data_IF_138219689464
#
_entry.id   IF_138219689464
#
_cell.length_a   1.000
_cell.length_b   1.000
_cell.length_c   1.000
_cell.angle_alpha   90.00
_cell.angle_beta   90.00
_cell.angle_gamma   90.00
#
_symmetry.space_group_name_H-M   'P 1'
#
loop_
_entity.id
_entity.type
_entity.pdbx_description
1 polymer ?
#
# COMPACT_ATOMS: atom_id res chain seq x y z
N UNK A 1 13.14 52.31 50.22
CA UNK A 1 13.39 52.44 48.91
C UNK A 1 13.33 51.63 47.81
N UNK A 2 14.66 50.60 47.74
CA UNK A 2 14.82 49.63 46.70
C UNK A 2 14.01 48.34 46.93
N UNK A 3 13.66 47.81 47.79
CA UNK A 3 12.61 46.52 47.86
C UNK A 3 11.09 46.64 47.48
N UNK A 4 10.82 47.95 47.14
CA UNK A 4 9.40 47.84 46.26
C UNK A 4 9.57 47.90 44.50
N UNK A 5 10.62 48.28 44.27
CA UNK A 5 11.01 48.34 43.05
C UNK A 5 11.36 46.89 42.45
N UNK A 6 12.12 45.89 43.02
CA UNK A 6 12.00 44.25 42.85
C UNK A 6 10.60 43.59 42.59
N UNK A 7 10.45 44.12 43.95
CA UNK A 7 9.18 43.15 43.88
C UNK A 7 8.18 43.43 42.65
N UNK A 8 8.16 44.82 41.63
CA UNK A 8 7.37 45.34 40.49
C UNK A 8 7.86 44.56 39.67
N UNK A 9 9.23 44.42 39.53
CA UNK A 9 9.98 43.50 38.71
C UNK A 9 9.50 42.14 38.06
N UNK A 10 9.29 41.68 39.57
CA UNK A 10 8.91 40.20 39.66
C UNK A 10 7.77 40.02 38.77
N UNK A 11 7.26 40.70 39.14
CA UNK A 11 5.37 40.95 39.03
C UNK A 11 5.22 40.75 37.52
N UNK A 12 5.73 41.99 36.82
CA UNK A 12 6.09 42.01 35.38
C UNK A 12 6.62 40.97 34.72
N UNK A 13 8.13 40.38 35.31
CA UNK A 13 8.35 39.43 34.94
C UNK A 13 7.33 38.24 34.94
N UNK A 14 7.02 37.79 35.88
CA UNK A 14 5.52 36.99 35.73
C UNK A 14 4.12 36.56 35.31
N UNK A 15 3.68 38.35 34.62
CA UNK A 15 2.85 38.36 33.65
C UNK A 15 3.41 37.42 32.32
N UNK A 16 4.76 38.06 32.23
CA UNK A 16 5.63 37.75 30.78
C UNK A 16 5.75 36.40 30.79
N UNK A 17 6.03 35.30 31.93
CA UNK A 17 6.48 34.34 31.53
C UNK A 17 5.34 33.06 31.46
N UNK A 18 4.06 33.66 31.33
CA UNK A 18 3.09 32.42 31.32
C UNK A 18 2.17 32.57 29.83
N UNK A 19 2.93 33.00 28.86
CA UNK A 19 2.72 32.60 27.31
C UNK A 19 3.84 31.43 26.58
N UNK A 20 4.21 30.47 27.86
CA UNK A 20 3.95 29.44 27.11
C UNK A 20 3.70 28.81 26.46
N UNK A 21 3.54 29.41 25.11
CA UNK A 21 3.02 28.17 24.14
C UNK A 21 3.01 27.09 24.10
N UNK A 22 1.60 26.28 24.45
CA UNK A 22 0.99 25.14 24.14
C UNK A 22 0.86 25.45 22.38
N UNK A 23 1.72 25.48 21.72
CA UNK A 23 1.40 25.37 20.38
C UNK A 23 0.61 23.17 20.27
N UNK A 24 0.05 23.34 20.65
CA UNK A 24 -1.24 22.57 20.21
C UNK A 24 -1.51 23.28 18.55
N UNK A 25 -0.90 22.93 17.27
CA UNK A 25 -1.61 23.13 15.91
C UNK A 25 -3.07 22.44 16.64
N UNK A 26 -3.83 23.22 16.35
CA UNK A 26 -5.40 22.95 16.61
C UNK A 26 -6.06 22.98 15.35
N UNK A 27 -5.64 22.19 14.47
CA UNK A 27 -6.24 22.07 13.24
C UNK A 27 -7.39 21.92 13.46
N UNK A 28 -8.46 22.25 14.57
CA UNK A 28 -9.82 22.07 14.69
C UNK A 28 -10.26 23.20 15.16
N UNK A 29 -9.82 24.48 15.60
CA UNK A 29 -10.63 25.71 15.20
C UNK A 29 -11.77 26.57 14.36
N UNK A 30 -12.36 25.30 13.06
CA UNK A 30 -14.13 25.85 12.87
C UNK A 30 -14.85 25.78 13.58
N UNK A 31 -14.90 26.70 14.43
CA UNK A 31 -15.80 27.36 15.05
C UNK A 31 -17.42 27.50 14.31
N UNK A 32 -18.51 26.52 14.66
CA UNK A 32 -19.86 26.57 14.31
C UNK A 32 -19.71 27.39 12.93
N UNK A 33 -19.34 27.23 12.15
CA UNK A 33 -19.78 27.91 10.52
C UNK A 33 -21.15 27.42 10.18
N UNK A 34 -21.99 28.28 9.32
CA UNK A 34 -23.30 28.52 9.44
C UNK A 34 -23.60 27.62 7.68
N UNK A 35 -23.07 25.52 8.16
CA UNK A 35 -22.95 25.01 7.72
C UNK A 35 -24.54 24.45 7.37
N UNK A 36 -24.53 23.99 5.71
CA UNK A 36 -25.84 23.43 5.02
C UNK A 36 -25.69 22.10 4.96
N UNK A 37 -26.38 21.40 5.87
CA UNK A 37 -26.77 19.96 5.68
C UNK A 37 -26.86 19.42 3.75
N UNK A 38 -26.29 18.04 3.86
CA UNK A 38 -26.25 17.60 2.71
C UNK A 38 -27.96 17.15 2.38
N UNK A 39 -28.22 17.47 1.09
CA UNK A 39 -29.60 18.00 0.44
C UNK A 39 -30.06 18.84 0.15
N UNK A 40 -29.37 19.85 0.89
CA UNK A 40 -29.79 21.40 1.23
C UNK A 40 -29.39 22.44 0.28
N UNK A 41 -28.32 21.55 -0.98
CA UNK A 41 -27.21 22.84 -1.41
C UNK A 41 -27.60 23.37 -2.25
N UNK A 42 -29.01 23.06 -2.90
CA UNK A 42 -29.72 23.79 -4.16
C UNK A 42 -30.58 24.23 -4.25
N UNK A 43 -31.12 24.30 -2.26
CA UNK A 43 -31.99 25.60 -2.12
C UNK A 43 -31.85 27.02 -2.44
N UNK A 44 -33.16 27.22 -3.25
CA UNK A 44 -32.91 28.42 -3.15
C UNK A 44 -34.26 29.49 -2.72
N UNK A 45 -34.51 30.78 -3.04
CA UNK A 45 -35.40 31.17 -2.48
C UNK A 45 -36.14 32.48 -3.60
N UNK A 46 -37.27 32.23 -4.01
CA UNK A 46 -37.81 32.98 -4.97
C UNK A 46 -39.02 33.85 -4.30
N UNK A 47 -39.27 34.47 -3.72
CA UNK A 47 -39.58 35.74 -2.63
C UNK A 47 -40.03 36.79 -3.01
N UNK A 48 -38.74 37.34 -3.62
CA UNK A 48 -38.87 38.27 -4.88
C UNK A 48 -38.34 38.01 -6.24
N UNK A 49 -40.01 38.54 -6.52
CA UNK A 49 -40.54 38.59 -8.37
C UNK A 49 -39.47 38.92 -8.58
N UNK A 50 -39.33 38.11 -9.78
CA UNK A 50 -38.40 37.56 -11.29
C UNK A 50 -36.94 37.55 -10.63
N UNK A 51 -36.95 37.13 -9.59
CA UNK A 51 -35.55 37.21 -9.07
C UNK A 51 -35.06 35.84 -8.65
N UNK A 52 -34.42 35.14 -8.37
CA UNK A 52 -34.03 33.96 -7.64
C UNK A 52 -32.68 34.31 -6.41
N UNK A 53 -32.77 33.99 -5.29
CA UNK A 53 -31.64 33.53 -4.67
C UNK A 53 -30.60 32.27 -4.23
N UNK A 54 -29.51 32.14 -4.42
CA UNK A 54 -28.94 30.57 -4.31
C UNK A 54 -27.90 31.15 -3.94
N UNK A 55 -27.09 29.95 -3.30
CA UNK A 55 -25.86 29.56 -3.50
C UNK A 55 -25.14 29.31 -4.25
N UNK A 56 -24.12 29.99 -4.55
CA UNK A 56 -23.34 29.57 -5.19
C UNK A 56 -21.99 29.06 -5.18
N UNK A 57 -22.10 27.99 -4.86
CA UNK A 57 -20.52 27.26 -4.18
C UNK A 57 -18.85 26.89 -5.14
N UNK A 58 -18.17 27.16 -3.95
CA UNK A 58 -17.19 26.91 -4.43
C UNK A 58 -16.37 25.74 -4.51
N UNK A 59 -15.52 25.61 -5.63
CA UNK A 59 -14.35 24.02 -5.72
C UNK A 59 -14.47 23.73 -4.30
N UNK A 60 -14.76 22.40 -3.95
CA UNK A 60 -13.99 21.45 -2.72
C UNK A 60 -12.64 21.67 -2.53
N UNK A 61 -12.39 21.79 -1.38
CA UNK A 61 -10.80 21.73 -0.78
C UNK A 61 -10.42 20.52 -1.08
N UNK A 62 -9.09 20.40 -0.80
CA UNK A 62 -7.91 19.50 -0.70
C UNK A 62 -8.83 18.47 0.38
N UNK A 63 -8.75 17.05 0.36
CA UNK A 63 -9.08 16.63 1.92
C UNK A 63 -7.94 17.05 3.01
N UNK A 64 -8.63 16.97 4.07
CA UNK A 64 -7.98 17.76 5.44
C UNK A 64 -6.69 16.51 5.92
N UNK A 65 -7.02 15.38 5.64
CA UNK A 65 -5.69 14.45 6.04
C UNK A 65 -5.62 12.86 5.52
N UNK A 66 -4.98 12.46 5.02
CA UNK A 66 -4.40 11.00 4.74
C UNK A 66 -3.56 9.86 5.59
N UNK A 67 -4.01 8.75 5.20
CA UNK A 67 -3.47 7.80 5.82
C UNK A 67 -2.36 7.17 5.64
N UNK A 68 -1.35 7.60 6.86
CA UNK A 68 -0.26 8.01 6.40
C UNK A 68 0.75 6.93 6.42
N UNK A 69 1.37 6.03 5.12
CA UNK A 69 2.04 5.14 5.58
C UNK A 69 3.46 5.35 6.28
N UNK A 70 4.28 4.18 6.48
CA UNK A 70 5.60 3.72 7.25
C UNK A 70 6.28 5.00 6.61
N UNK A 71 6.76 4.79 5.42
CA UNK A 71 7.86 5.64 4.54
C UNK A 71 7.63 7.09 5.05
N UNK A 72 6.39 7.66 5.72
CA UNK A 72 6.11 9.18 5.84
C UNK A 72 6.04 9.24 7.17
N UNK A 73 5.33 8.45 8.05
CA UNK A 73 5.06 9.02 9.02
C UNK A 73 5.96 7.65 10.34
N UNK A 74 6.38 6.68 9.85
CA UNK A 74 7.45 5.71 10.43
C UNK A 74 6.55 4.96 11.99
N UNK A 75 6.97 5.71 12.88
CA UNK A 75 5.87 5.21 14.13
C UNK A 75 4.89 5.26 14.20
N UNK A 76 4.58 6.41 13.69
CA UNK A 76 3.24 6.94 13.73
C UNK A 76 2.29 6.53 12.41
N UNK A 77 2.55 5.23 11.55
CA UNK A 77 1.19 4.95 10.54
C UNK A 77 0.40 4.74 10.80
N UNK A 78 -0.68 4.88 9.67
CA UNK A 78 -2.29 4.82 9.92
C UNK A 78 -2.51 4.06 8.76
N UNK A 79 -1.57 2.89 7.82
CA UNK A 79 -2.03 2.14 7.00
C UNK A 79 -3.41 1.18 7.22
N UNK A 80 -3.67 0.43 6.24
CA UNK A 80 -4.70 -0.81 6.78
C UNK A 80 -6.29 -0.19 7.97
N UNK A 81 -6.04 -1.35 8.43
CA UNK A 81 -7.03 -1.08 9.79
C UNK A 81 -7.33 0.54 10.40
N UNK A 82 -5.93 0.94 10.42
CA UNK A 82 -6.21 2.37 11.04
C UNK A 82 -6.09 3.54 10.51
N UNK A 83 -6.34 3.40 9.22
CA UNK A 83 -6.69 4.02 8.28
C UNK A 83 -8.51 4.97 8.66
N UNK A 84 -8.60 4.16 9.08
CA UNK A 84 -10.24 4.41 9.18
C UNK A 84 -10.15 5.08 10.19
N UNK A 85 -9.55 5.35 11.80
CA UNK A 85 -9.72 5.89 12.68
C UNK A 85 -9.59 7.68 12.05
N UNK A 86 -8.61 7.63 11.24
CA UNK A 86 -7.99 9.31 10.75
C UNK A 86 -9.31 10.00 10.02
N UNK A 87 -10.11 10.51 10.92
CA UNK A 87 -10.92 11.98 10.68
C UNK A 87 -10.07 12.48 9.08
N UNK A 88 -11.12 12.63 7.72
CA UNK A 88 -10.45 13.96 6.99
C UNK A 88 -11.66 13.80 6.18
N UNK A 89 -11.97 15.73 5.88
CA UNK A 89 -13.10 15.62 5.14
C UNK A 89 -12.26 17.10 4.51
N UNK A 90 -13.23 17.31 3.06
CA UNK A 90 -13.50 18.41 2.08
C UNK A 90 -14.42 19.43 2.94
N UNK A 91 -13.86 20.66 2.61
CA UNK A 91 -14.91 21.98 2.74
C UNK A 91 -15.00 23.23 1.41
N UNK A 92 -16.12 23.02 1.58
CA UNK A 92 -16.54 24.46 0.49
C UNK A 92 -17.70 25.10 1.08
N UNK A 93 -16.95 26.64 0.23
CA UNK A 93 -17.84 28.24 1.09
C UNK A 93 -18.77 28.23 -0.79
N UNK A 94 -20.09 28.39 0.07
CA UNK A 94 -21.33 29.26 -0.64
C UNK A 94 -21.24 30.60 -0.48
N UNK A 95 -21.31 31.19 -1.32
CA UNK A 95 -21.98 32.95 -1.76
C UNK A 95 -23.24 32.96 -1.60
N UNK A 96 -23.73 33.88 -1.27
CA UNK A 96 -25.40 33.77 -1.64
C UNK A 96 -25.26 35.12 -2.94
N UNK A 97 -25.71 34.67 -4.06
CA UNK A 97 -25.78 35.35 -5.28
C UNK A 97 -27.42 35.07 -5.58
N UNK A 98 -27.92 36.64 -6.60
CA UNK A 98 -29.16 36.37 -6.76
C UNK A 98 -28.78 36.43 -8.84
N UNK A 99 -29.93 35.33 -8.87
CA UNK A 99 -30.31 35.64 -10.54
C UNK A 99 -30.85 36.10 -11.13
N UNK A 100 -31.54 36.61 -11.98
CA UNK A 100 -32.43 36.56 -13.16
C UNK A 100 -33.34 36.26 -13.42
N UNK A 101 -34.87 35.65 -13.08
CA UNK A 101 -35.73 34.87 -13.91
C UNK A 101 -36.60 35.74 -15.17
N UNK A 102 -36.77 37.13 -14.78
CA UNK A 102 -37.01 38.12 -15.74
C UNK A 102 -37.11 39.43 -15.58
N UNK A 103 -37.72 40.46 -15.89
CA UNK A 103 -37.61 41.80 -15.84
C UNK A 103 -37.44 42.11 -14.82
N UNK A 104 -36.66 42.74 -14.32
CA UNK A 104 -36.63 42.63 -12.42
C UNK A 104 -37.47 43.87 -12.16
N UNK A 105 -38.12 44.99 -13.05
CA UNK A 105 -38.80 46.23 -12.64
C UNK A 105 -37.86 47.37 -12.03
N UNK A 106 -36.26 47.43 -11.83
CA UNK A 106 -35.27 48.25 -10.84
C UNK A 106 -34.33 48.41 -11.68
N UNK A 107 -33.81 49.37 -12.18
CA UNK A 107 -32.70 50.00 -13.20
C UNK A 107 -31.59 49.63 -12.88
N UNK A 108 -31.12 49.69 -11.09
CA UNK A 108 -30.30 49.71 -10.59
C UNK A 108 -29.83 48.18 -10.38
N UNK A 109 -30.66 47.27 -10.41
CA UNK A 109 -30.23 45.48 -10.32
C UNK A 109 -29.71 45.23 -11.92
N UNK A 110 -30.52 45.11 -12.54
CA UNK A 110 -30.35 45.34 -13.92
C UNK A 110 -29.22 46.05 -14.65
N UNK A 111 -28.40 47.47 -14.20
CA UNK A 111 -27.12 47.73 -14.16
C UNK A 111 -26.18 46.55 -13.73
N UNK A 112 -26.44 46.25 -12.43
CA UNK A 112 -26.00 45.50 -11.82
C UNK A 112 -25.62 43.46 -13.13
N UNK A 113 -27.03 43.37 -13.03
CA UNK A 113 -27.13 42.11 -14.24
C UNK A 113 -26.42 42.17 -15.53
N UNK A 114 -26.55 43.54 -15.85
CA UNK A 114 -25.19 43.59 -17.42
C UNK A 114 -23.87 43.18 -17.16
N UNK A 115 -23.66 43.41 -16.14
CA UNK A 115 -21.81 43.45 -15.88
C UNK A 115 -21.46 41.39 -15.78
N UNK A 116 -22.86 40.53 -15.21
CA UNK A 116 -23.17 39.26 -15.43
C UNK A 116 -24.18 38.39 -14.77
N UNK A 117 -24.23 37.58 -14.82
CA UNK A 117 -25.44 36.15 -15.22
C UNK A 117 -25.78 36.56 -13.89
N UNK A 118 -25.02 36.04 -12.80
CA UNK A 118 -25.65 36.38 -11.33
C UNK A 118 -24.51 37.77 -10.70
N UNK A 119 -25.68 37.98 -9.53
CA UNK A 119 -24.28 39.09 -8.77
C UNK A 119 -24.66 39.03 -6.81
N UNK A 120 -23.26 39.01 -6.47
CA UNK A 120 -23.35 38.69 -5.18
C UNK A 120 -25.08 39.30 -4.29
N UNK A 121 -25.04 38.75 -3.53
CA UNK A 121 -26.42 39.54 -3.16
C UNK A 121 -25.92 40.75 -1.52
N UNK A 122 -24.88 40.60 -1.52
CA UNK A 122 -24.10 41.45 -0.68
C UNK A 122 -23.96 43.25 -1.37
N UNK A 123 -23.83 42.74 -2.78
CA UNK A 123 -23.69 44.51 -3.79
C UNK A 123 -25.40 44.81 -4.25
N UNK A 124 -26.00 43.88 -4.28
CA UNK A 124 -28.00 43.63 -4.98
C UNK A 124 -28.27 44.62 -3.48
N UNK A 125 -27.79 44.09 -2.43
CA UNK A 125 -28.49 44.53 -0.74
C UNK A 125 -28.31 46.08 -1.01
N UNK A 126 -27.33 47.21 -1.51
CA UNK A 126 -27.12 48.19 -1.19
C UNK A 126 -27.81 49.20 -2.06
N UNK A 127 -29.24 48.54 -3.17
CA UNK A 127 -30.09 49.18 -3.55
C UNK A 127 -30.87 49.42 -2.62
N UNK A 128 -31.05 50.53 -2.38
CA UNK A 128 -32.17 50.95 -1.26
C UNK A 128 -33.55 50.32 -1.77
N UNK A 129 -33.91 51.03 -2.56
CA UNK A 129 -35.28 50.47 -3.23
C UNK A 129 -35.99 49.37 -2.91
N UNK A 130 -35.03 48.03 -2.79
CA UNK A 130 -35.42 47.23 -3.09
C UNK A 130 -34.90 46.66 -1.57
N UNK A 131 -34.04 47.43 -1.49
CA UNK A 131 -33.11 46.73 0.34
C UNK A 131 -33.74 45.37 0.68
N UNK A 132 -35.03 45.82 1.42
CA UNK A 132 -36.18 44.91 2.46
C UNK A 132 -36.19 44.21 1.55
N UNK A 133 -36.88 43.87 0.63
CA UNK A 133 -37.28 42.68 -0.20
C UNK A 133 -36.30 41.71 -0.60
N UNK A 134 -35.19 41.69 -0.95
CA UNK A 134 -34.12 40.97 -1.06
C UNK A 134 -33.38 40.67 0.49
N UNK A 135 -33.57 41.51 1.43
CA UNK A 135 -33.07 40.82 2.77
C UNK A 135 -33.95 40.16 3.55
N UNK A 136 -35.48 40.02 3.50
CA UNK A 136 -36.60 39.33 3.45
C UNK A 136 -36.03 38.07 2.86
N UNK A 137 -35.83 38.06 1.20
CA UNK A 137 -35.52 36.98 0.33
C UNK A 137 -34.15 36.18 1.30
N UNK A 138 -33.61 36.50 1.73
CA UNK A 138 -31.80 36.47 2.43
C UNK A 138 -32.75 35.31 3.64
N UNK A 139 -33.10 35.94 4.71
CA UNK A 139 -33.61 35.79 5.90
C UNK A 139 -34.88 34.11 5.41
N UNK A 140 -35.62 33.96 4.36
CA UNK A 140 -36.24 33.35 4.31
C UNK A 140 -35.60 31.73 3.86
N UNK A 141 -33.98 32.51 2.48
CA UNK A 141 -33.35 31.27 2.42
C UNK A 141 -32.61 30.61 3.53
N UNK A 142 -31.93 31.58 4.49
CA UNK A 142 -31.32 30.85 5.61
C UNK A 142 -32.08 29.99 6.45
N UNK A 143 -33.67 30.44 6.51
CA UNK A 143 -34.28 29.31 7.70
C UNK A 143 -34.61 28.30 6.82
N UNK A 144 -34.80 28.28 5.29
CA UNK A 144 -34.51 26.68 4.37
C UNK A 144 -33.22 25.58 4.68
N UNK A 145 -32.31 27.28 4.98
CA UNK A 145 -30.81 26.21 5.28
C UNK A 145 -30.77 25.65 6.45
N UNK A 146 -31.67 25.67 7.15
CA UNK A 146 -31.17 25.89 8.85
C UNK A 146 -29.71 26.89 9.32
N UNK A 147 -29.76 27.99 8.64
CA UNK A 147 -28.22 28.68 9.13
C UNK A 147 -28.91 30.03 9.87
N UNK A 148 -28.40 30.83 10.29
CA UNK A 148 -28.22 32.08 11.53
C UNK A 148 -29.08 32.76 10.02
N UNK A 149 -29.81 33.49 10.66
CA UNK A 149 -30.43 34.80 9.44
C UNK A 149 -29.53 35.87 9.57
N UNK A 150 -28.68 36.18 9.94
CA UNK A 150 -27.56 37.23 9.51
C UNK A 150 -26.42 36.27 8.28
N UNK A 151 -26.72 35.45 8.37
CA UNK A 151 -25.61 34.24 6.95
C UNK A 151 -26.14 35.15 5.61
N UNK A 152 -24.54 35.11 5.45
CA UNK A 152 -24.10 35.83 3.90
C UNK A 152 -23.17 35.08 3.10
N UNK A 153 -22.66 33.78 4.04
CA UNK A 153 -21.78 32.81 2.99
C UNK A 153 -22.21 31.56 4.04
N UNK A 154 -22.46 30.37 3.43
CA UNK A 154 -22.60 29.31 4.09
C UNK A 154 -21.53 28.21 4.16
N UNK A 155 -21.21 27.23 4.49
CA UNK A 155 -19.93 26.00 4.18
C UNK A 155 -20.96 24.61 4.17
N UNK A 156 -19.85 23.97 3.22
CA UNK A 156 -20.01 22.39 3.40
C UNK A 156 -19.06 21.75 3.62
N UNK A 157 -19.13 20.46 4.38
CA UNK A 157 -18.12 19.35 4.68
C UNK A 157 -18.76 18.48 4.39
N UNK A 158 -17.69 17.62 3.52
CA UNK A 158 -17.68 16.35 3.29
C UNK A 158 -16.69 15.53 3.46
N UNK A 159 -17.21 14.02 3.95
CA UNK A 159 -15.96 13.33 4.91
C UNK A 159 -15.48 12.42 3.35
N UNK A 160 -14.26 12.48 3.29
CA UNK A 160 -13.36 11.72 2.41
C UNK A 160 -13.30 10.70 2.81
N UNK A 161 -13.92 9.57 3.83
CA UNK A 161 -13.73 8.29 4.18
C UNK A 161 -12.95 7.20 3.02
N UNK A 162 -13.57 7.33 1.59
CA UNK A 162 -13.26 6.57 0.55
C UNK A 162 -12.69 7.39 -0.46
N UNK A 163 -11.88 8.63 -0.21
CA UNK A 163 -11.42 9.13 -1.24
C UNK A 163 -10.09 9.42 -1.58
N UNK A 164 -9.59 9.23 -2.73
CA UNK A 164 -8.11 8.53 -2.94
C UNK A 164 -7.25 9.58 -2.39
N UNK A 165 -7.56 10.97 -1.92
CA UNK A 165 -6.19 11.47 -1.36
C UNK A 165 -6.37 11.51 0.00
N UNK A 166 -7.47 10.72 0.76
CA UNK A 166 -7.44 10.19 2.38
C UNK A 166 -6.60 9.02 2.30
N UNK A 167 -7.06 7.97 0.88
CA UNK A 167 -5.86 6.86 1.36
C UNK A 167 -4.46 6.97 0.29
N UNK A 168 -4.13 8.27 -0.37
CA UNK A 168 -2.25 8.01 -0.91
C UNK A 168 -2.30 9.83 -0.80
N UNK A 169 -1.53 10.05 0.72
CA UNK A 169 -0.59 11.31 0.63
C UNK A 169 -0.07 11.84 -0.28
N UNK A 170 0.14 11.17 -1.66
CA UNK A 170 1.03 11.86 -2.40
C UNK A 170 -0.20 12.51 -3.07
N UNK A 171 -1.16 12.12 -3.47
CA UNK A 171 -2.24 12.56 -3.95
C UNK A 171 -2.74 14.02 -3.30
N UNK A 172 -2.60 13.42 -2.00
CA UNK A 172 -3.33 14.46 -1.26
C UNK A 172 -2.05 15.68 -1.04
N UNK A 173 -0.75 15.67 -0.88
CA UNK A 173 0.27 16.61 -1.56
C UNK A 173 0.04 17.06 -2.49
N UNK A 174 0.12 16.72 -3.87
CA UNK A 174 -0.42 16.84 -5.27
C UNK A 174 -1.54 17.97 -5.00
N UNK A 175 -2.37 17.63 -4.42
CA UNK A 175 -3.72 19.02 -4.12
C UNK A 175 -3.43 19.86 -3.08
N UNK A 176 -2.66 20.00 -2.06
CA UNK A 176 -2.45 20.83 -1.28
C UNK A 176 -1.30 21.80 -1.78
N UNK A 177 -0.32 21.41 -2.43
CA UNK A 177 0.85 22.48 -2.66
C UNK A 177 1.09 21.92 -4.44
N UNK A 178 0.56 21.05 -5.04
CA UNK A 178 0.82 21.24 -6.39
C UNK A 178 2.08 20.33 -6.68
N UNK A 179 2.82 20.00 -5.34
CA UNK A 179 4.28 18.88 -5.97
C UNK A 179 3.89 17.69 -4.51
N UNK A 180 4.95 16.74 -4.88
CA UNK A 180 4.93 15.64 -3.86
C UNK A 180 6.63 16.26 -3.72
N UNK A 181 7.41 16.67 -3.48
CA UNK A 181 8.74 16.84 -3.31
C UNK A 181 9.12 16.57 -2.12
N UNK A 182 8.57 16.99 -1.30
CA UNK A 182 8.32 17.12 0.20
C UNK A 182 8.15 15.66 0.88
N UNK A 183 7.45 14.98 -0.24
CA UNK A 183 7.38 13.45 0.22
C UNK A 183 8.80 12.26 0.02
N UNK A 184 9.29 11.25 0.70
CA UNK A 184 10.26 10.18 0.05
C UNK A 184 9.53 9.92 -1.62
N UNK A 185 10.45 9.08 -2.42
CA UNK A 185 9.91 8.81 -3.26
C UNK A 185 9.24 7.75 -2.72
N UNK A 186 7.93 7.70 -3.63
CA UNK A 186 6.56 6.88 -3.85
C UNK A 186 7.73 5.15 -3.75
N UNK A 187 7.37 4.44 -2.69
CA UNK A 187 7.67 3.27 -2.62
C UNK A 187 6.83 2.47 -3.24
N UNK A 188 6.95 2.17 -4.66
CA UNK A 188 6.11 1.89 -5.50
C UNK A 188 6.23 0.28 -5.18
N UNK A 189 5.49 -0.33 -4.68
CA UNK A 189 5.79 -1.74 -4.58
C UNK A 189 5.79 -2.53 -5.33
N UNK A 190 7.18 -2.54 -5.61
CA UNK A 190 7.85 -4.07 -6.37
C UNK A 190 7.00 -4.98 -5.76
N UNK A 191 5.80 -5.50 -6.64
CA UNK A 191 4.59 -7.08 -6.36
C UNK A 191 6.40 -7.49 -5.99
N UNK A 192 6.94 -7.73 -4.41
CA UNK A 192 7.84 -9.22 -4.76
C UNK A 192 6.47 -10.05 -5.29
N UNK A 193 6.79 -10.20 -6.45
CA UNK A 193 6.14 -11.60 -6.80
C UNK A 193 6.58 -13.13 -6.16
N UNK A 194 6.03 -13.33 -5.43
CA UNK A 194 6.27 -14.82 -4.65
C UNK A 194 6.64 -15.31 -5.49
N UNK A 195 7.90 -15.79 -5.62
CA UNK A 195 8.41 -17.04 -6.68
C UNK A 195 7.44 -17.60 -6.36
N UNK A 196 6.55 -18.12 -7.16
CA UNK A 196 5.32 -18.95 -7.43
C UNK A 196 5.85 -20.72 -6.96
N UNK A 197 7.18 -20.55 -7.45
CA UNK A 197 7.83 -21.95 -7.84
C UNK A 197 8.76 -21.75 -6.07
N UNK A 198 8.64 -21.26 -5.55
CA UNK A 198 9.17 -21.67 -4.47
C UNK A 198 9.25 -22.86 -3.53
N UNK A 199 8.52 -23.76 -3.44
CA UNK A 199 8.55 -25.32 -3.19
C UNK A 199 9.04 -26.17 -4.29
N UNK A 200 9.81 -25.33 -5.49
CA UNK A 200 10.53 -26.59 -6.38
C UNK A 200 12.09 -26.68 -5.34
N UNK A 201 12.59 -28.17 -6.30
CA UNK A 201 13.57 -28.52 -5.56
C UNK A 201 14.67 -27.86 -6.90
N UNK A 202 15.48 -27.10 -6.27
CA UNK A 202 16.77 -26.14 -6.35
C UNK A 202 17.83 -27.37 -7.24
N UNK A 203 18.28 -26.95 -8.20
CA UNK A 203 19.68 -27.82 -9.13
C UNK A 203 20.59 -26.63 -9.49
N UNK A 204 21.71 -26.36 -8.84
CA UNK A 204 22.39 -25.82 -9.33
C UNK A 204 23.32 -25.89 -10.54
N UNK A 205 23.25 -25.75 -12.11
CA UNK A 205 24.31 -25.97 -13.27
C UNK A 205 25.65 -25.21 -12.84
N UNK A 206 26.60 -25.75 -12.25
CA UNK A 206 28.16 -25.77 -11.90
C UNK A 206 29.43 -25.60 -13.04
N UNK A 207 28.73 -26.58 -13.81
CA UNK A 207 29.51 -26.48 -15.25
C UNK A 207 29.23 -27.06 -16.44
N UNK A 208 29.83 -26.88 -17.59
CA UNK A 208 29.31 -26.80 -18.94
C UNK A 208 28.73 -28.52 -19.15
N UNK A 209 28.87 -29.30 -18.15
CA UNK A 209 27.85 -30.14 -18.36
C UNK A 209 27.74 -30.94 -17.12
N UNK A 210 26.44 -31.11 -17.27
CA UNK A 210 25.72 -31.92 -15.63
C UNK A 210 24.97 -32.86 -15.97
N UNK A 211 24.66 -33.61 -15.27
CA UNK A 211 24.06 -35.03 -15.23
C UNK A 211 22.91 -35.16 -13.98
N UNK A 212 21.96 -35.04 -14.60
CA UNK A 212 20.85 -34.55 -13.49
C UNK A 212 20.03 -36.03 -13.18
N UNK A 213 20.06 -36.53 -11.74
CA UNK A 213 19.14 -37.79 -11.22
C UNK A 213 18.15 -37.21 -10.46
N UNK A 214 16.76 -37.05 -11.58
CA UNK A 214 15.35 -36.64 -11.66
C UNK A 214 14.80 -37.74 -10.69
N UNK A 215 13.68 -37.81 -10.22
CA UNK A 215 12.42 -38.24 -9.44
C UNK A 215 11.38 -38.07 -10.76
N UNK A 216 10.79 -38.73 -10.98
CA UNK A 216 9.66 -38.72 -11.74
C UNK A 216 8.56 -37.73 -10.90
N UNK A 217 7.99 -37.30 -11.90
CA UNK A 217 6.64 -35.57 -11.38
C UNK A 217 6.81 -35.29 -10.53
N UNK A 218 8.30 -34.57 -9.83
CA UNK A 218 8.79 -33.92 -9.50
C UNK A 218 8.97 -32.55 -9.71
N UNK A 219 9.12 -31.49 -9.16
CA UNK A 219 8.96 -29.80 -9.98
C UNK A 219 10.51 -30.03 -9.70
N UNK A 220 11.36 -29.61 -10.18
CA UNK A 220 13.14 -28.85 -10.29
C UNK A 220 12.91 -27.22 -10.71
N UNK A 221 13.78 -26.87 -10.17
CA UNK A 221 14.02 -25.54 -10.74
C UNK A 221 15.88 -25.83 -11.00
N UNK A 222 16.02 -25.11 -12.54
CA UNK A 222 17.43 -25.42 -12.40
C UNK A 222 17.73 -24.27 -12.48
N UNK A 223 18.99 -23.40 -12.10
CA UNK A 223 19.57 -22.02 -11.77
C UNK A 223 21.04 -22.62 -12.54
N UNK A 224 21.81 -21.66 -12.98
CA UNK A 224 22.96 -21.28 -13.04
C UNK A 224 23.37 -20.71 -12.49
N UNK A 225 24.79 -21.61 -11.72
CA UNK A 225 25.66 -20.75 -11.24
C UNK A 225 26.33 -19.48 -11.79
N UNK A 226 26.38 -18.33 -11.27
CA UNK A 226 26.86 -17.43 -11.20
C UNK A 226 28.72 -16.93 -11.69
N UNK A 227 29.18 -18.05 -11.08
CA UNK A 227 30.62 -18.15 -10.92
C UNK A 227 31.08 -19.06 -12.18
N UNK A 228 30.35 -19.97 -13.01
CA UNK A 228 30.52 -19.74 -14.49
C UNK A 228 30.94 -18.96 -14.94
N UNK A 229 30.07 -17.75 -15.10
CA UNK A 229 30.26 -16.60 -15.87
C UNK A 229 30.89 -15.61 -15.18
N UNK A 230 32.32 -15.31 -16.12
CA UNK A 230 32.86 -14.15 -15.70
C UNK A 230 32.15 -13.10 -16.25
N UNK A 231 31.14 -12.18 -16.25
CA UNK A 231 30.32 -11.25 -16.52
C UNK A 231 28.68 -11.43 -16.23
N UNK A 232 28.15 -9.88 -16.47
CA UNK A 232 26.78 -10.34 -16.54
C UNK A 232 26.10 -10.73 -17.45
N UNK A 233 25.20 -11.97 -17.17
CA UNK A 233 24.13 -12.64 -18.18
C UNK A 233 23.29 -11.55 -18.58
N UNK A 234 23.10 -11.81 -20.11
CA UNK A 234 22.41 -11.00 -20.79
C UNK A 234 21.06 -11.35 -21.38
N UNK A 235 20.72 -12.77 -21.77
CA UNK A 235 19.91 -13.48 -21.93
C UNK A 235 20.59 -14.89 -21.74
N UNK A 236 19.48 -16.12 -21.35
CA UNK A 236 19.46 -17.14 -21.54
C UNK A 236 18.69 -17.96 -22.46
N UNK A 237 18.92 -18.92 -23.55
CA UNK A 237 18.29 -19.79 -24.29
C UNK A 237 18.27 -21.16 -23.68
N UNK A 238 16.88 -21.83 -23.75
CA UNK A 238 17.01 -23.21 -23.39
C UNK A 238 16.56 -24.20 -24.38
N UNK A 239 16.94 -25.14 -24.89
CA UNK A 239 16.18 -25.94 -25.72
C UNK A 239 16.18 -27.31 -24.69
N UNK A 240 15.14 -28.40 -25.45
CA UNK A 240 15.33 -29.67 -25.47
C UNK A 240 15.55 -30.74 -26.25
N UNK A 241 16.45 -31.37 -26.16
CA UNK A 241 16.10 -32.80 -27.45
C UNK A 241 16.43 -31.46 -28.80
N UNK A 242 16.65 -30.35 -28.70
CA UNK A 242 16.66 -29.48 -30.24
C UNK A 242 15.73 -28.23 -30.11
N UNK A 243 14.42 -28.91 -29.75
CA UNK A 243 13.76 -27.98 -29.71
C UNK A 243 13.33 -26.78 -28.46
N UNK A 244 13.04 -25.70 -29.10
CA UNK A 244 12.99 -24.17 -28.03
C UNK A 244 12.34 -24.20 -26.72
N UNK A 245 12.47 -24.11 -25.61
CA UNK A 245 11.69 -24.17 -24.75
C UNK A 245 11.31 -22.84 -24.74
N UNK A 246 9.42 -22.69 -24.16
CA UNK A 246 9.09 -21.24 -24.26
C UNK A 246 9.33 -20.87 -22.84
N UNK A 247 9.09 -19.33 -23.04
CA UNK A 247 9.20 -18.28 -21.99
C UNK A 247 8.01 -17.97 -21.85
N UNK A 248 7.90 -17.83 -20.47
CA UNK A 248 6.23 -17.26 -19.64
C UNK A 248 6.60 -15.97 -19.22
N UNK A 249 5.35 -15.28 -20.05
CA UNK A 249 4.92 -13.68 -19.41
C UNK A 249 5.44 -13.70 -17.87
N UNK A 250 3.93 -14.66 -17.33
CA UNK A 250 3.79 -14.71 -16.20
C UNK A 250 3.71 -15.92 -15.75
N UNK A 251 3.51 -16.16 -14.40
CA UNK A 251 3.90 -17.34 -13.51
C UNK A 251 2.48 -17.62 -13.00
N UNK A 252 1.02 -18.56 -13.54
CA UNK A 252 0.36 -18.99 -13.05
C UNK A 252 1.14 -20.40 -11.97
N UNK A 253 0.33 -20.85 -10.83
CA UNK A 253 0.60 -21.70 -9.74
C UNK A 253 1.51 -22.72 -10.36
N UNK A 254 3.14 -22.48 -10.12
CA UNK A 254 3.81 -23.78 -11.22
C UNK A 254 3.38 -25.16 -10.89
N UNK A 255 2.60 -25.35 -9.91
CA UNK A 255 2.51 -27.15 -9.99
C UNK A 255 1.27 -27.37 -10.95
N UNK A 256 0.42 -26.25 -11.24
CA UNK A 256 -0.64 -26.53 -12.04
C UNK A 256 -0.42 -26.19 -13.89
N UNK A 257 0.73 -25.51 -14.26
CA UNK A 257 1.04 -25.42 -15.28
C UNK A 257 0.31 -26.64 -16.14
N UNK A 258 -0.18 -26.29 -17.48
CA UNK A 258 0.02 -27.57 -18.31
C UNK A 258 1.31 -27.82 -19.51
N UNK A 259 2.46 -26.91 -19.20
CA UNK A 259 3.83 -27.35 -19.53
C UNK A 259 4.35 -27.56 -18.51
N UNK A 260 4.95 -28.91 -19.08
CA UNK A 260 5.84 -29.67 -18.41
C UNK A 260 7.67 -29.32 -17.88
N UNK A 261 7.86 -28.49 -19.01
CA UNK A 261 9.32 -27.94 -19.18
C UNK A 261 9.06 -26.34 -19.43
N UNK A 262 9.70 -25.45 -18.92
CA UNK A 262 9.44 -24.27 -18.96
C UNK A 262 10.28 -22.88 -18.59
N UNK A 263 10.28 -21.90 -19.30
CA UNK A 263 11.49 -20.76 -18.70
C UNK A 263 10.95 -20.35 -17.86
N UNK A 264 11.50 -19.49 -16.84
CA UNK A 264 10.73 -18.95 -15.45
C UNK A 264 10.48 -17.60 -16.14
N UNK A 265 9.62 -16.81 -15.43
CA UNK A 265 9.80 -15.24 -16.02
C UNK A 265 10.66 -14.43 -15.70
N UNK A 266 11.62 -14.76 -15.06
CA UNK A 266 12.90 -14.09 -14.72
C UNK A 266 14.41 -14.43 -15.73
N UNK A 267 13.70 -15.04 -17.08
CA UNK A 267 14.60 -15.31 -18.18
C UNK A 267 15.58 -16.06 -17.51
N UNK A 268 16.01 -16.32 -16.67
CA UNK A 268 16.90 -17.32 -16.28
C UNK A 268 17.36 -18.98 -15.83
N UNK A 269 15.80 -19.28 -14.92
CA UNK A 269 15.89 -20.11 -14.15
C UNK A 269 14.71 -20.85 -15.56
N UNK A 270 15.34 -22.36 -15.19
CA UNK A 270 14.56 -23.45 -16.15
C UNK A 270 13.85 -24.07 -15.19
N UNK A 271 12.34 -24.77 -15.50
CA UNK A 271 11.25 -25.16 -14.41
C UNK A 271 11.28 -26.72 -15.25
N UNK A 272 11.36 -27.52 -14.33
CA UNK A 272 11.32 -29.03 -15.14
C UNK A 272 10.39 -29.77 -14.27
N UNK A 273 9.10 -30.57 -14.92
CA UNK A 273 8.51 -31.90 -14.01
C UNK A 273 8.32 -33.53 -15.44
N UNK A 274 9.27 -33.66 -15.41
CA UNK A 274 9.03 -35.17 -16.05
C UNK A 274 8.24 -35.84 -15.71
N UNK A 275 7.60 -36.36 -16.85
CA UNK A 275 7.31 -37.94 -16.10
C UNK A 275 7.85 -38.99 -16.33
N UNK A 276 7.74 -40.23 -16.09
CA UNK A 276 8.83 -42.03 -15.98
C UNK A 276 8.88 -42.05 -17.13
N UNK A 277 8.16 -42.11 -18.57
CA UNK A 277 8.50 -41.97 -19.98
C UNK A 277 9.06 -40.94 -20.71
N UNK A 278 9.04 -39.81 -19.95
CA UNK A 278 10.01 -38.87 -20.48
C UNK A 278 11.43 -39.01 -20.00
N UNK A 279 11.28 -39.28 -18.95
CA UNK A 279 12.62 -39.40 -18.23
C UNK A 279 13.32 -40.61 -18.74
N UNK A 280 12.76 -41.61 -19.28
CA UNK A 280 13.28 -42.77 -19.39
C UNK A 280 14.04 -42.51 -20.86
N UNK A 281 13.56 -41.48 -21.76
CA UNK A 281 14.11 -41.21 -23.41
C UNK A 281 15.49 -40.11 -22.78
N UNK A 282 15.67 -40.18 -21.60
CA UNK A 282 17.45 -39.26 -21.38
C UNK A 282 17.06 -38.20 -22.05
N UNK A 283 16.31 -37.48 -22.04
CA UNK A 283 16.43 -35.79 -22.18
C UNK A 283 17.36 -35.00 -22.49
N UNK A 284 18.02 -34.66 -23.20
CA UNK A 284 18.68 -33.17 -22.95
C UNK A 284 18.44 -31.88 -22.96
N UNK A 285 19.04 -31.34 -22.25
CA UNK A 285 18.73 -29.75 -22.04
C UNK A 285 19.95 -28.91 -22.83
N UNK A 286 19.95 -27.66 -23.59
CA UNK A 286 21.12 -26.94 -23.92
C UNK A 286 20.84 -25.88 -23.35
N UNK A 287 21.69 -24.91 -22.32
CA UNK A 287 21.48 -23.51 -22.62
C UNK A 287 22.51 -23.02 -22.98
N UNK A 288 22.20 -21.92 -23.80
CA UNK A 288 22.97 -21.28 -24.53
C UNK A 288 23.08 -19.51 -23.72
N UNK A 289 23.91 -18.61 -22.88
CA UNK A 289 24.09 -18.07 -22.40
C UNK A 289 24.91 -17.13 -22.95
N UNK A 290 24.23 -15.44 -23.33
CA UNK A 290 25.20 -15.02 -23.88
C UNK A 290 25.74 -13.69 -22.94
N UNK A 291 26.76 -13.64 -23.09
CA UNK A 291 27.30 -12.24 -21.89
C UNK A 291 27.58 -11.10 -22.75
N UNK A 292 27.36 -9.86 -21.71
CA UNK A 292 27.35 -8.71 -22.18
C UNK A 292 29.29 -8.68 -22.92
N UNK A 293 30.07 -8.97 -23.40
CA UNK A 293 31.69 -8.89 -23.82
C UNK A 293 31.13 -9.57 -25.12
N UNK A 294 30.13 -10.49 -25.71
CA UNK A 294 29.71 -10.83 -26.98
C UNK A 294 30.40 -12.56 -26.69
N UNK A 295 30.90 -12.94 -25.23
CA UNK A 295 30.75 -14.36 -25.17
C UNK A 295 29.73 -14.85 -25.04
N UNK A 296 29.70 -16.07 -25.82
CA UNK A 296 28.72 -17.09 -25.58
C UNK A 296 29.26 -18.61 -25.29
N UNK A 297 28.17 -18.93 -24.04
CA UNK A 297 28.13 -20.08 -23.15
C UNK A 297 27.51 -20.98 -23.48
N UNK A 298 28.05 -22.38 -23.70
CA UNK A 298 27.27 -23.63 -23.67
C UNK A 298 26.81 -24.26 -22.17
N UNK A 299 25.99 -25.09 -21.94
CA UNK A 299 25.81 -25.56 -20.96
C UNK A 299 24.62 -26.70 -21.17
N UNK A 300 25.43 -28.25 -21.33
CA UNK A 300 24.97 -29.45 -21.57
C UNK A 300 24.37 -30.58 -19.95
N UNK A 301 23.02 -30.80 -20.36
CA UNK A 301 22.28 -31.01 -19.07
C UNK A 301 21.78 -32.49 -19.51
N UNK A 302 22.13 -33.48 -18.85
CA UNK A 302 21.71 -35.00 -19.10
C UNK A 302 20.86 -35.30 -17.94
N UNK A 303 19.34 -35.43 -18.45
CA UNK A 303 18.63 -35.86 -17.86
C UNK A 303 17.96 -37.27 -17.41
N UNK A 304 18.47 -37.83 -16.44
CA UNK A 304 18.34 -39.15 -16.32
C UNK A 304 17.60 -39.44 -15.11
N UNK A 305 16.42 -40.67 -15.21
CA UNK A 305 15.12 -41.53 -14.13
C UNK A 305 16.44 -41.91 -12.94
N UNK A 306 16.06 -40.95 -11.83
CA UNK A 306 16.30 -41.93 -10.70
C UNK A 306 15.70 -42.66 -10.23
N UNK A 307 16.64 -44.12 -10.50
CA UNK A 307 16.41 -45.37 -9.75
C UNK A 307 16.33 -44.84 -8.62
N UNK A 308 15.25 -45.64 -7.92
CA UNK A 308 14.69 -46.32 -6.26
C UNK A 308 16.21 -47.35 -6.02
N UNK A 309 17.65 -47.09 -5.49
CA UNK A 309 18.30 -48.17 -5.52
C UNK A 309 17.57 -49.00 -4.31
N UNK A 310 16.69 -50.14 -4.24
CA UNK A 310 16.62 -50.61 -2.59
C UNK A 310 17.71 -50.27 -2.38
N UNK A 311 17.70 -50.00 -1.09
CA UNK A 311 18.34 -50.30 0.10
C UNK A 311 18.15 -51.57 0.07
N UNK A 312 18.74 -52.67 -0.11
CA UNK A 312 19.02 -54.10 0.35
C UNK A 312 19.50 -53.27 1.97
N UNK A 313 18.55 -53.48 3.20
CA UNK A 313 18.94 -53.39 4.50
C UNK A 313 19.96 -55.06 4.41
N UNK A 314 21.25 -54.31 4.56
CA UNK A 314 22.09 -55.40 5.32
C UNK A 314 21.32 -55.05 6.56
N UNK A 315 20.68 -55.92 7.37
CA UNK A 315 20.61 -56.51 8.56
C UNK A 315 22.26 -57.04 8.79
N UNK A 316 23.11 -55.81 9.08
CA UNK A 316 24.26 -56.06 9.59
C UNK A 316 23.70 -55.58 11.32
N UNK A 317 24.26 -56.94 11.73
CA UNK A 317 24.19 -57.61 13.36
C UNK A 317 24.98 -56.20 13.64
N UNK A 318 23.65 -55.73 14.89
CA UNK A 318 23.98 -54.53 15.36
C UNK A 318 23.11 -54.28 16.76
N UNK A 319 22.31 -55.41 16.30
CA UNK A 319 21.29 -55.21 17.69
C UNK A 319 21.37 -56.67 18.37
N UNK A 320 21.97 -57.46 18.35
CA UNK A 320 22.33 -58.78 19.50
C UNK A 320 23.35 -58.18 20.37
N UNK A 321 24.33 -57.79 19.63
CA UNK A 321 26.00 -57.63 20.63
C UNK A 321 25.51 -56.43 21.64
N UNK A 322 24.64 -55.28 21.15
CA UNK A 322 23.94 -54.77 22.51
C UNK A 322 23.02 -55.14 23.50
N UNK A 323 22.35 -56.09 23.20
CA UNK A 323 21.43 -56.62 24.03
C UNK A 323 22.35 -57.54 24.95
N UNK A 324 23.26 -58.33 24.15
CA UNK A 324 24.23 -59.31 24.96
C UNK A 324 25.09 -58.94 25.78
N UNK A 325 25.41 -57.44 25.35
CA UNK A 325 26.62 -56.45 26.20
C UNK A 325 25.52 -56.02 27.08
N UNK A 326 24.27 -55.37 27.49
CA UNK A 326 23.64 -55.04 28.27
C UNK A 326 23.28 -56.06 29.39
N UNK A 327 22.75 -57.28 29.06
CA UNK A 327 22.82 -58.26 29.97
C UNK A 327 23.72 -58.80 30.61
N UNK A 328 24.89 -58.93 29.79
CA UNK A 328 26.44 -59.12 30.71
C UNK A 328 26.93 -58.15 31.96
N UNK A 329 26.59 -56.74 31.74
CA UNK A 329 26.75 -55.85 32.70
C UNK A 329 25.82 -56.00 33.75
N UNK A 330 24.92 -56.54 33.20
CA UNK A 330 23.51 -56.48 34.35
C UNK A 330 23.72 -57.66 35.28
N UNK A 331 24.07 -58.86 34.72
CA UNK A 331 24.61 -60.17 35.65
C UNK A 331 26.06 -59.99 36.41
N UNK A 332 27.03 -59.05 35.53
CA UNK A 332 28.24 -59.04 36.39
C UNK A 332 28.01 -57.60 37.93
N UNK A 333 27.16 -57.15 37.66
CA UNK A 333 26.60 -56.02 38.77
C UNK A 333 26.26 -56.59 39.82
N UNK A 334 25.07 -57.91 39.65
CA UNK A 334 24.55 -58.47 40.28
C UNK A 334 24.83 -59.48 40.99
N UNK A 335 26.63 -60.51 40.22
CA UNK A 335 27.32 -61.07 41.17
C UNK A 335 28.12 -60.21 42.34
N UNK A 336 28.46 -59.03 41.80
CA UNK A 336 29.32 -58.14 42.33
C UNK A 336 28.51 -57.85 43.72
N UNK A 337 27.28 -57.45 43.64
CA UNK A 337 26.85 -56.86 44.78
C UNK A 337 26.02 -58.50 45.63
N UNK A 338 26.31 -59.33 45.11
CA UNK A 338 25.59 -60.55 45.77
C UNK A 338 27.23 -61.29 46.57
N UNK A 339 28.48 -60.87 46.26
CA UNK A 339 29.66 -60.84 46.67
C UNK A 339 30.31 -60.43 47.54
N UNK A 340 29.86 -59.10 47.24
CA UNK A 340 29.83 -57.82 48.78
C UNK A 340 28.96 -58.27 49.82
N UNK A 341 27.59 -58.92 49.70
CA UNK A 341 27.34 -58.87 50.79
C UNK A 341 27.24 -60.66 51.35
N UNK A 342 27.89 -60.76 50.50
CA UNK A 342 28.74 -62.51 51.18
C UNK A 342 30.31 -62.06 52.19
N UNK A 343 30.25 -61.19 52.15
CA UNK A 343 31.77 -60.87 52.97
C UNK A 343 31.57 -59.95 53.78
N UNK A 344 30.17 -59.68 54.02
CA UNK A 344 30.03 -58.77 55.19
C UNK A 344 28.70 -59.51 56.31
N UNK A 345 29.05 -60.70 56.26
CA UNK A 345 28.88 -61.52 56.97
C UNK A 345 29.77 -62.35 57.37
#
# INVERSE_FOLDING_TARGET
>A
MYSILILTLFLESAYAFQYQYSDRLDYMKFREFNMVSDGLENTVDSSFPNVEIFIKWSSWSCCSACCCPKSVCRKFETSGDKCNSVKSYQNRRGDFMVRRKGPTGNNDLEILFNKGPHVKLLEALKILEIHLQLDNSRISLTEKLNVAPETLAVFQTKNCKDHIQKLDCWVLAKCLYNSTDMLPEKEIAKIDERDVCENASIFVLRDAYNILSLMPEKLYKLQIDRKIVAGNIVNVNYTIDGEVVEKLNHVRDCEHQKKRVFQHPNGEDLIVRLTEEQLSKNPKIIAVISLQQSARLEIRVDMVLKTKRKREIETKDGDWFSIVLISSLAVGSLILLGLSLFYLR
#
